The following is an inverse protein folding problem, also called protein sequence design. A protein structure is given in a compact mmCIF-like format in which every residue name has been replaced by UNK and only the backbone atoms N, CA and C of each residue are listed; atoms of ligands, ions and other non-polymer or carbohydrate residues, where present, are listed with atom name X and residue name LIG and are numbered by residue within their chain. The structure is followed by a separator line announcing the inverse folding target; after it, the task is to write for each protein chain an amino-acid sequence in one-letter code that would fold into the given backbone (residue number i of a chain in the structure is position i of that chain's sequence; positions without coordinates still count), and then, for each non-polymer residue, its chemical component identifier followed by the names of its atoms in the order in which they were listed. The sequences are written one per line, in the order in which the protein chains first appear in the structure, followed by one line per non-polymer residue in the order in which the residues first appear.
data_IF_926293098808
#
_entry.id   IF_926293098808
#
_cell.length_a   1.000
_cell.length_b   1.000
_cell.length_c   1.000
_cell.angle_alpha   90.00
_cell.angle_beta   90.00
_cell.angle_gamma   90.00
#
_symmetry.space_group_name_H-M   'P 1'
#
loop_
_entity.id
_entity.type
_entity.pdbx_description
1 polymer ?
#
# COMPACT_ATOMS: atom_id res chain seq x y z
N UNK A 1 -38.17 11.77 17.22
CA UNK A 1 -38.04 10.30 16.94
C UNK A 1 -38.25 10.25 15.49
N UNK A 2 -37.59 10.14 14.56
CA UNK A 2 -38.08 9.84 13.23
C UNK A 2 -36.91 8.86 12.94
N UNK A 3 -37.36 7.24 12.98
CA UNK A 3 -36.51 6.69 12.19
C UNK A 3 -36.46 6.41 11.04
N UNK A 4 -35.56 6.63 10.12
CA UNK A 4 -35.48 6.72 8.60
C UNK A 4 -34.15 5.56 8.28
N UNK A 5 -34.19 4.35 8.35
CA UNK A 5 -33.50 3.28 7.53
C UNK A 5 -34.72 2.36 7.36
N UNK A 6 -35.73 2.29 6.92
CA UNK A 6 -36.40 1.57 6.11
C UNK A 6 -35.89 1.16 4.71
N UNK A 7 -34.71 1.20 4.15
CA UNK A 7 -34.77 0.81 2.62
C UNK A 7 -33.98 -0.73 2.82
N UNK A 8 -35.15 -1.39 2.30
CA UNK A 8 -35.07 -3.20 1.88
C UNK A 8 -33.90 -2.67 0.46
N UNK A 9 -32.79 -2.99 0.43
CA UNK A 9 -31.57 -2.97 -0.54
C UNK A 9 -30.67 -3.93 -0.18
N UNK A 10 -31.03 -4.81 -0.90
CA UNK A 10 -31.00 -6.28 -1.25
C UNK A 10 -29.37 -5.82 -1.30
N UNK A 11 -28.40 -5.78 -0.12
CA UNK A 11 -27.02 -5.88 -0.51
C UNK A 11 -26.04 -6.66 -0.74
N UNK A 12 -25.22 -6.45 -1.69
CA UNK A 12 -24.78 -8.23 -2.31
C UNK A 12 -24.38 -8.74 -1.57
N UNK A 13 -24.15 -10.06 -1.83
CA UNK A 13 -23.63 -11.31 -1.15
C UNK A 13 -22.20 -11.14 -1.27
N UNK A 14 -21.14 -11.22 -0.35
CA UNK A 14 -19.88 -11.53 -0.92
C UNK A 14 -19.52 -12.64 0.13
N UNK A 15 -18.68 -13.03 -0.35
CA UNK A 15 -17.73 -14.27 0.14
C UNK A 15 -15.99 -13.74 0.27
N UNK A 16 -15.51 -13.89 1.44
CA UNK A 16 -14.45 -13.56 2.07
C UNK A 16 -13.57 -14.71 2.20
N UNK A 17 -12.29 -14.91 1.31
CA UNK A 17 -11.41 -15.95 1.67
C UNK A 17 -10.10 -15.04 2.55
N UNK A 18 -9.84 -15.82 3.49
CA UNK A 18 -8.69 -15.63 4.19
C UNK A 18 -8.97 -14.53 5.79
N UNK A 19 -9.19 -15.21 6.44
CA UNK A 19 -9.23 -14.31 8.01
C UNK A 19 -7.77 -14.23 9.06
N UNK A 20 -7.15 -13.91 7.92
CA UNK A 20 -5.92 -13.19 9.29
C UNK A 20 -6.23 -11.65 9.83
N UNK A 21 -5.80 -11.03 10.20
CA UNK A 21 -5.98 -10.02 11.06
C UNK A 21 -6.40 -8.74 10.00
N UNK A 22 -6.30 -8.85 8.81
CA UNK A 22 -6.54 -7.96 8.04
C UNK A 22 -7.60 -8.02 7.50
N UNK A 23 -8.05 -9.48 6.80
CA UNK A 23 -8.83 -10.50 6.42
C UNK A 23 -10.57 -10.37 7.68
N UNK A 24 -10.28 -10.64 8.77
CA UNK A 24 -11.27 -9.87 9.41
C UNK A 24 -11.67 -9.09 9.90
N UNK A 25 -10.81 -7.83 9.42
CA UNK A 25 -11.43 -6.52 9.73
C UNK A 25 -11.97 -6.05 8.22
N UNK A 26 -11.43 -6.04 7.47
CA UNK A 26 -12.36 -6.74 6.41
C UNK A 26 -13.84 -7.20 6.19
N UNK A 27 -13.81 -8.47 6.51
CA UNK A 27 -15.20 -9.40 6.85
C UNK A 27 -16.25 -8.60 7.91
N UNK A 28 -15.72 -7.95 8.90
CA UNK A 28 -16.48 -7.23 9.66
C UNK A 28 -16.82 -6.44 9.47
N UNK A 29 -16.30 -5.11 8.48
CA UNK A 29 -16.62 -4.16 7.82
C UNK A 29 -18.08 -4.63 7.00
N UNK A 30 -17.73 -5.15 5.95
CA UNK A 30 -18.85 -5.64 5.17
C UNK A 30 -20.15 -6.30 6.03
N UNK A 31 -20.19 -7.31 6.65
CA UNK A 31 -20.95 -7.86 8.12
C UNK A 31 -21.65 -6.40 8.35
N UNK A 32 -21.07 -5.34 8.87
CA UNK A 32 -21.86 -4.37 9.69
C UNK A 32 -22.32 -3.50 8.97
N UNK A 33 -22.09 -3.15 7.68
CA UNK A 33 -22.91 -2.71 6.76
C UNK A 33 -23.69 -3.24 6.07
N UNK A 34 -24.32 -5.02 7.00
CA UNK A 34 -25.39 -5.24 6.10
C UNK A 34 -25.07 -6.06 5.07
N UNK A 35 -24.13 -7.03 4.31
CA UNK A 35 -24.09 -7.40 3.34
C UNK A 35 -23.98 -8.75 3.99
N UNK A 36 -24.94 -10.04 3.31
CA UNK A 36 -24.83 -11.15 3.68
C UNK A 36 -23.48 -11.64 3.38
N UNK A 37 -22.92 -12.18 3.94
CA UNK A 37 -21.64 -12.50 3.94
C UNK A 37 -21.06 -13.61 4.28
N UNK A 38 -20.16 -14.64 3.31
CA UNK A 38 -19.92 -15.90 3.12
C UNK A 38 -18.65 -15.76 3.81
N UNK A 39 -17.97 -16.62 4.79
CA UNK A 39 -16.47 -16.39 5.16
C UNK A 39 -15.88 -17.89 5.15
N UNK A 40 -14.42 -18.10 4.32
CA UNK A 40 -13.64 -19.11 4.51
C UNK A 40 -12.45 -19.09 4.88
N UNK A 41 -11.64 -19.59 5.79
CA UNK A 41 -10.44 -19.49 6.08
C UNK A 41 -9.86 -21.15 6.16
N UNK A 42 -8.47 -21.97 6.00
CA UNK A 42 -8.25 -22.65 6.36
C UNK A 42 -7.36 -23.10 7.81
N UNK A 43 -8.25 -22.69 8.56
CA UNK A 43 -8.08 -22.92 10.03
C UNK A 43 -9.65 -22.21 10.17
N UNK A 44 -10.50 -22.63 10.26
CA UNK A 44 -12.41 -22.71 10.29
C UNK A 44 -12.13 -21.46 11.61
N UNK A 45 -11.87 -21.99 12.63
CA UNK A 45 -11.89 -21.54 14.51
C UNK A 45 -11.75 -19.51 13.90
N UNK A 46 -10.82 -19.38 13.33
CA UNK A 46 -10.38 -17.26 12.97
C UNK A 46 -12.01 -17.01 13.05
N UNK A 47 -12.76 -17.94 11.99
CA UNK A 47 -14.04 -16.96 11.55
C UNK A 47 -14.85 -16.81 13.00
N UNK A 48 -15.26 -17.66 13.82
CA UNK A 48 -15.61 -18.15 14.97
C UNK A 48 -16.76 -17.00 15.39
N UNK A 49 -15.76 -15.72 15.56
CA UNK A 49 -16.52 -14.35 15.98
C UNK A 49 -17.17 -13.60 14.61
N UNK A 50 -17.03 -13.75 13.57
CA UNK A 50 -17.64 -13.48 12.57
C UNK A 50 -19.09 -14.26 12.42
N UNK A 51 -19.06 -15.50 12.53
CA UNK A 51 -20.37 -16.59 12.54
C UNK A 51 -21.21 -16.23 13.51
N UNK A 52 -20.86 -15.81 15.33
CA UNK A 52 -21.35 -15.25 16.36
C UNK A 52 -21.96 -13.64 15.87
N UNK A 53 -21.24 -13.13 15.10
CA UNK A 53 -21.72 -11.89 14.33
C UNK A 53 -22.76 -11.72 13.09
N UNK A 54 -23.19 -13.32 12.83
CA UNK A 54 -24.11 -13.64 11.50
C UNK A 54 -23.52 -13.93 10.26
N UNK A 55 -22.03 -13.87 10.29
CA UNK A 55 -21.91 -14.41 8.74
C UNK A 55 -21.90 -16.07 8.77
N UNK A 56 -22.10 -16.22 7.31
CA UNK A 56 -22.08 -18.14 7.00
C UNK A 56 -20.91 -18.35 7.01
N UNK A 57 -20.08 -19.47 7.87
CA UNK A 57 -19.23 -20.23 7.61
C UNK A 57 -19.37 -21.56 6.35
N UNK A 58 -18.60 -21.37 5.27
CA UNK A 58 -18.15 -22.57 4.37
C UNK A 58 -17.10 -23.47 4.36
N UNK A 59 -17.51 -24.67 3.98
CA UNK A 59 -17.11 -25.75 4.65
C UNK A 59 -16.17 -25.86 3.43
N UNK A 60 -15.92 -25.54 2.18
CA UNK A 60 -15.05 -25.74 1.34
C UNK A 60 -15.06 -24.57 0.73
N UNK A 61 -13.67 -24.42 -0.19
CA UNK A 61 -13.61 -23.23 -1.10
C UNK A 61 -14.49 -23.03 -2.03
N UNK A 62 -15.06 -24.39 -2.77
CA UNK A 62 -15.77 -24.34 -3.89
C UNK A 62 -16.97 -23.62 -3.25
N UNK A 63 -17.36 -24.18 -1.99
CA UNK A 63 -18.67 -23.60 -2.15
C UNK A 63 -18.70 -22.41 -1.45
N UNK A 64 -17.39 -21.86 -0.79
CA UNK A 64 -17.48 -20.26 -0.18
C UNK A 64 -17.08 -19.14 -1.81
N UNK A 65 -16.76 -19.92 -2.63
CA UNK A 65 -17.05 -18.77 -4.08
C UNK A 65 -18.05 -18.69 -4.74
N UNK A 66 -18.70 -20.17 -4.66
CA UNK A 66 -20.35 -20.04 -5.42
C UNK A 66 -21.22 -19.45 -4.63
N UNK A 67 -21.20 -19.36 -3.66
CA UNK A 67 -22.09 -18.57 -2.50
C UNK A 67 -22.84 -17.06 -2.83
N UNK A 68 -21.50 -16.53 -3.74
CA UNK A 68 -21.62 -15.01 -3.57
C UNK A 68 -21.48 -15.04 -4.77
N UNK A 69 -21.90 -13.71 -5.65
CA UNK A 69 -21.04 -13.03 -7.04
C UNK A 69 -19.96 -12.21 -6.62
N UNK A 70 -19.81 -11.69 -5.67
CA UNK A 70 -18.55 -11.66 -5.45
C UNK A 70 -17.11 -12.25 -4.65
N UNK A 71 -16.06 -12.58 -4.45
CA UNK A 71 -15.28 -12.82 -4.04
C UNK A 71 -14.29 -12.01 -3.50
N UNK A 72 -13.95 -11.92 -2.29
CA UNK A 72 -12.68 -10.89 -1.90
C UNK A 72 -11.55 -11.94 -1.14
N UNK A 73 -10.51 -11.90 -1.77
CA UNK A 73 -9.47 -12.78 -1.33
C UNK A 73 -8.48 -11.45 -0.03
N UNK A 74 -8.07 -12.13 1.10
CA UNK A 74 -7.40 -11.15 1.78
C UNK A 74 -6.40 -12.45 2.64
N UNK A 75 -5.49 -12.90 1.99
CA UNK A 75 -4.30 -14.01 1.95
C UNK A 75 -3.07 -13.56 2.37
N UNK A 76 -1.90 -14.59 2.35
CA UNK A 76 -0.44 -14.34 2.18
C UNK A 76 -0.32 -13.54 1.50
N UNK A 77 -0.63 -14.43 -0.31
CA UNK A 77 0.47 -13.79 -0.92
C UNK A 77 -0.84 -14.36 -2.58
N UNK A 78 -0.07 -14.29 -3.73
CA UNK A 78 -0.76 -14.21 -4.97
C UNK A 78 -0.70 -15.91 -5.29
N UNK A 79 0.29 -16.44 -5.40
CA UNK A 79 0.56 -17.75 -5.20
C UNK A 79 -0.77 -18.90 -4.24
N UNK A 80 -0.78 -18.25 -3.01
CA UNK A 80 -1.86 -19.03 -2.17
C UNK A 80 -3.37 -18.70 -2.59
N UNK A 81 -3.37 -17.92 -3.04
CA UNK A 81 -4.45 -17.44 -3.64
C UNK A 81 -4.83 -18.12 -5.30
N UNK A 82 -3.59 -18.30 -6.03
CA UNK A 82 -3.86 -19.41 -7.35
C UNK A 82 -4.08 -21.14 -6.99
N UNK A 83 -3.20 -21.37 -5.79
CA UNK A 83 -3.52 -22.63 -5.02
C UNK A 83 -4.74 -23.25 -5.12
N UNK A 84 -5.57 -21.93 -3.70
CA UNK A 84 -6.84 -22.18 -3.58
C UNK A 84 -7.88 -21.93 -4.86
N UNK A 85 -7.65 -21.38 -5.74
CA UNK A 85 -8.65 -20.99 -6.32
C UNK A 85 -9.01 -21.88 -7.68
N UNK A 86 -7.67 -22.40 -8.47
CA UNK A 86 -7.28 -23.26 -9.19
C UNK A 86 -8.35 -24.68 -9.15
N UNK A 87 -8.21 -25.10 -8.03
CA UNK A 87 -9.22 -26.86 -7.53
C UNK A 87 -10.36 -26.20 -7.84
N UNK A 88 -11.24 -24.86 -7.85
CA UNK A 88 -12.26 -24.99 -7.57
C UNK A 88 -13.48 -24.85 -9.11
N UNK A 89 -12.03 -24.97 -9.97
CA UNK A 89 -12.89 -25.17 -11.23
C UNK A 89 -13.58 -23.87 -12.10
N UNK A 90 -14.76 -24.06 -12.80
CA UNK A 90 -15.90 -23.15 -12.75
C UNK A 90 -16.51 -22.73 -11.71
N UNK A 91 -16.43 -22.73 -10.34
CA UNK A 91 -17.02 -22.35 -9.47
C UNK A 91 -17.25 -20.23 -9.74
N UNK A 92 -16.13 -20.23 -10.08
CA UNK A 92 -15.97 -18.78 -10.50
C UNK A 92 -16.45 -18.22 -11.36
N UNK A 93 -16.73 -18.84 -12.74
CA UNK A 93 -17.39 -18.63 -13.82
C UNK A 93 -18.29 -17.20 -13.99
N UNK A 94 -18.06 -16.36 -14.69
CA UNK A 94 -19.02 -15.24 -14.38
C UNK A 94 -19.31 -14.28 -12.89
N UNK A 95 -18.30 -14.47 -12.20
CA UNK A 95 -18.59 -13.92 -11.02
C UNK A 95 -17.16 -12.90 -10.31
N UNK A 96 -17.03 -12.35 -9.72
CA UNK A 96 -15.98 -11.60 -9.87
C UNK A 96 -14.93 -11.92 -8.36
N UNK A 97 -13.70 -11.44 -8.76
CA UNK A 97 -12.86 -11.58 -7.53
C UNK A 97 -12.43 -10.56 -7.80
N UNK A 98 -11.84 -9.69 -6.38
CA UNK A 98 -11.19 -8.93 -5.75
C UNK A 98 -10.03 -9.31 -5.30
N UNK A 99 -8.81 -8.92 -5.08
CA UNK A 99 -7.65 -9.62 -4.78
C UNK A 99 -6.83 -8.31 -4.07
N UNK A 100 -7.24 -8.10 -2.48
CA UNK A 100 -6.37 -7.63 -1.46
C UNK A 100 -5.16 -7.89 -0.97
N UNK A 101 -4.37 -9.17 -1.62
CA UNK A 101 -3.18 -9.42 -1.00
C UNK A 101 -1.99 -8.15 -1.49
N UNK A 102 -0.92 -8.38 -0.40
CA UNK A 102 -0.17 -8.19 -1.29
C UNK A 102 0.72 -8.72 -2.35
N UNK A 103 1.82 -8.29 -3.34
CA UNK A 103 2.44 -9.04 -4.35
C UNK A 103 3.30 -7.76 -5.31
N UNK A 104 3.50 -8.34 -6.05
CA UNK A 104 4.27 -7.23 -7.45
C UNK A 104 3.01 -7.21 -8.30
N UNK A 105 3.23 -6.08 -9.24
CA UNK A 105 2.38 -6.42 -10.72
C UNK A 105 2.77 -7.20 -11.47
N UNK A 106 3.60 -7.80 -11.61
CA UNK A 106 3.68 -8.88 -12.29
C UNK A 106 2.48 -10.03 -12.13
N UNK A 107 2.54 -10.12 -10.65
CA UNK A 107 1.89 -11.31 -10.20
C UNK A 107 0.41 -11.03 -10.26
N UNK A 108 -0.04 -9.68 -9.93
CA UNK A 108 -1.16 -9.20 -10.04
C UNK A 108 -1.99 -9.35 -11.65
N UNK A 109 -0.92 -8.95 -12.87
CA UNK A 109 -1.12 -9.40 -14.29
C UNK A 109 -1.52 -10.48 -14.34
N UNK A 110 -0.56 -11.51 -14.23
CA UNK A 110 -0.69 -12.88 -14.07
C UNK A 110 -2.14 -13.21 -13.45
N UNK A 111 -2.71 -13.18 -12.22
CA UNK A 111 -3.54 -13.32 -11.88
C UNK A 111 -5.09 -12.82 -12.55
N UNK A 112 -4.65 -11.66 -13.16
CA UNK A 112 -5.76 -10.91 -13.65
C UNK A 112 -5.78 -12.05 -15.11
N UNK A 113 -4.84 -12.22 -15.47
CA UNK A 113 -4.69 -13.11 -17.09
C UNK A 113 -5.22 -14.34 -16.79
N UNK A 114 -5.35 -14.88 -15.65
CA UNK A 114 -5.81 -16.27 -15.16
C UNK A 114 -7.72 -15.88 -15.13
N UNK A 115 -7.56 -15.36 -14.38
CA UNK A 115 -9.00 -14.99 -13.94
C UNK A 115 -10.16 -14.86 -15.56
N UNK A 116 -9.09 -13.68 -16.15
CA UNK A 116 -9.71 -13.59 -18.08
C UNK A 116 -9.98 -14.75 -18.69
N UNK A 117 -8.82 -16.04 -18.79
CA UNK A 117 -9.33 -17.29 -19.08
C UNK A 117 -9.85 -18.00 -18.72
N UNK A 118 -10.96 -18.04 -17.63
CA UNK A 118 -11.64 -18.59 -17.03
C UNK A 118 -13.28 -17.59 -16.74
N UNK A 119 -13.59 -16.42 -17.56
CA UNK A 119 -14.28 -15.50 -17.64
C UNK A 119 -14.91 -14.61 -16.16
N UNK A 120 -14.32 -14.91 -15.45
CA UNK A 120 -13.69 -14.32 -13.98
C UNK A 120 -13.78 -12.88 -14.18
N UNK A 121 -14.13 -11.85 -13.93
CA UNK A 121 -14.32 -10.65 -13.37
C UNK A 121 -13.29 -10.55 -12.78
N UNK A 122 -12.08 -9.59 -12.76
CA UNK A 122 -11.20 -9.37 -11.65
C UNK A 122 -11.16 -7.92 -11.40
N UNK A 123 -10.88 -7.66 -9.80
CA UNK A 123 -9.82 -6.58 -9.22
C UNK A 123 -8.56 -6.59 -8.36
N UNK A 124 -7.47 -5.93 -8.66
CA UNK A 124 -6.69 -5.71 -7.71
C UNK A 124 -6.63 -4.64 -7.19
N UNK A 125 -6.38 -4.55 -5.66
CA UNK A 125 -6.16 -3.85 -4.47
C UNK A 125 -5.34 -3.87 -3.25
N UNK A 126 -5.01 -2.44 -3.18
CA UNK A 126 -4.06 -2.65 -2.02
C UNK A 126 -4.92 -1.89 -0.48
N UNK A 127 -4.76 -1.82 0.31
CA UNK A 127 -5.54 -1.41 1.28
C UNK A 127 -4.39 -0.47 2.19
N UNK A 128 -4.26 0.66 2.36
CA UNK A 128 -3.27 1.60 2.63
C UNK A 128 -3.77 1.44 4.13
N UNK A 129 -4.07 1.05 5.01
CA UNK A 129 -4.50 1.26 6.19
C UNK A 129 -4.19 -0.23 6.95
N UNK A 130 -3.50 0.44 8.54
CA UNK A 130 -3.19 -1.14 9.57
C UNK A 130 -5.05 -1.30 9.78
N UNK A 131 -5.27 -3.16 10.16
CA UNK A 131 -6.25 -3.61 10.36
C UNK A 131 -7.60 -3.03 11.27
N UNK A 132 -7.27 -2.14 12.43
CA UNK A 132 -8.18 -1.48 12.98
C UNK A 132 -8.61 -0.36 12.34
N UNK A 133 -8.32 0.29 11.23
CA UNK A 133 -8.59 1.47 10.60
C UNK A 133 -10.07 0.75 9.69
N UNK A 134 -9.67 -0.35 9.26
CA UNK A 134 -10.45 -0.52 7.98
C UNK A 134 -12.19 -0.25 8.44
N UNK A 135 -12.75 0.42 7.75
CA UNK A 135 -14.43 0.95 7.88
C UNK A 135 -14.37 1.75 8.54
N UNK A 136 -13.21 2.63 8.98
CA UNK A 136 -13.24 3.81 9.57
C UNK A 136 -13.36 5.00 8.72
N UNK A 137 -13.72 6.15 8.61
CA UNK A 137 -13.38 7.18 8.31
C UNK A 137 -11.76 7.80 7.99
N UNK A 138 -11.61 8.42 6.86
CA UNK A 138 -10.06 8.14 6.71
C UNK A 138 -9.38 7.33 6.04
N UNK A 139 -10.12 5.90 5.93
CA UNK A 139 -9.39 4.79 5.39
C UNK A 139 -9.35 4.88 4.16
N UNK A 140 -8.21 4.29 3.37
CA UNK A 140 -8.34 4.48 1.82
C UNK A 140 -7.52 3.17 1.36
N UNK A 141 -8.40 2.65 0.21
CA UNK A 141 -8.32 1.26 -0.48
C UNK A 141 -7.75 1.81 -1.93
N UNK A 142 -6.61 1.25 -2.36
CA UNK A 142 -6.43 1.15 -4.15
C UNK A 142 -6.97 0.11 -4.71
N UNK A 143 -6.96 0.62 -6.08
CA UNK A 143 -7.89 0.06 -6.78
C UNK A 143 -7.30 -0.04 -8.31
N UNK A 144 -7.27 -1.51 -8.85
CA UNK A 144 -6.98 -1.42 -10.83
C UNK A 144 -7.81 -2.36 -11.59
N UNK A 145 -7.70 -1.91 -12.37
CA UNK A 145 -8.50 -2.95 -13.25
C UNK A 145 -9.77 -2.28 -13.77
N UNK A 146 -10.82 -3.25 -14.72
CA UNK A 146 -11.73 -2.89 -15.80
C UNK A 146 -12.59 -1.91 -14.84
N UNK A 147 -12.78 -0.97 -15.39
CA UNK A 147 -13.37 0.45 -14.77
C UNK A 147 -14.96 -0.11 -14.69
N UNK A 148 -15.78 -0.56 -15.07
CA UNK A 148 -17.22 -1.50 -15.20
C UNK A 148 -17.19 -2.16 -14.11
N UNK A 149 -15.71 -2.79 -13.65
CA UNK A 149 -16.28 -3.78 -12.14
C UNK A 149 -15.73 -3.14 -11.14
N UNK A 150 -15.14 -2.37 -11.11
CA UNK A 150 -15.01 -1.08 -10.15
C UNK A 150 -16.26 -0.48 -9.77
N UNK A 151 -16.59 0.26 -11.10
CA UNK A 151 -18.13 1.18 -10.74
C UNK A 151 -19.25 0.16 -9.89
N UNK A 152 -19.43 -1.02 -10.73
CA UNK A 152 -20.20 -1.93 -9.93
C UNK A 152 -20.18 -2.28 -8.32
N UNK A 153 -18.63 -2.40 -8.46
CA UNK A 153 -18.44 -3.24 -6.64
C UNK A 153 -18.25 -1.77 -5.74
N UNK A 154 -18.31 -0.56 -6.11
CA UNK A 154 -17.63 1.03 -5.04
C UNK A 154 -18.70 1.02 -4.12
N UNK A 155 -19.98 0.75 -3.82
CA UNK A 155 -20.78 0.71 -2.74
C UNK A 155 -20.80 -0.55 -1.98
N UNK A 156 -20.15 -1.45 -2.41
CA UNK A 156 -19.54 -2.67 -1.32
C UNK A 156 -18.03 -2.71 -0.95
N UNK A 157 -17.29 -1.83 -1.83
CA UNK A 157 -15.78 -1.22 -1.55
C UNK A 157 -15.75 0.22 -0.87
N UNK A 158 -17.08 1.04 -0.59
CA UNK A 158 -16.89 2.07 0.11
C UNK A 158 -17.26 1.42 1.62
N UNK A 159 -17.41 0.41 1.86
CA UNK A 159 -18.10 -0.09 3.45
C UNK A 159 -16.47 -0.46 3.96
N UNK A 160 -15.49 -0.50 3.23
CA UNK A 160 -14.03 -0.79 3.78
C UNK A 160 -12.89 0.53 3.53
N UNK A 161 -13.36 1.59 3.50
CA UNK A 161 -12.88 2.88 3.30
C UNK A 161 -12.88 3.58 1.78
N UNK A 162 -12.28 4.99 1.86
CA UNK A 162 -12.45 5.45 0.30
C UNK A 162 -11.99 4.89 -0.89
N UNK A 163 -12.73 4.31 -1.66
CA UNK A 163 -12.20 3.34 -2.74
C UNK A 163 -11.67 4.21 -3.70
N UNK A 164 -10.67 4.12 -4.31
CA UNK A 164 -10.01 5.01 -5.35
C UNK A 164 -9.30 4.26 -6.41
N UNK A 165 -10.09 3.83 -7.53
CA UNK A 165 -9.42 3.38 -8.89
C UNK A 165 -7.93 4.21 -9.62
N UNK A 166 -6.96 3.48 -9.81
CA UNK A 166 -5.82 4.29 -9.80
C UNK A 166 -5.92 4.03 -11.52
N UNK A 167 -6.47 3.14 -12.29
CA UNK A 167 -6.25 2.79 -13.81
C UNK A 167 -6.78 1.33 -14.58
N UNK A 168 -6.76 1.03 -15.21
CA UNK A 168 -6.83 0.23 -16.29
C UNK A 168 -6.05 -1.34 -15.98
N UNK A 169 -4.73 -1.51 -15.75
CA UNK A 169 -3.33 -1.78 -16.07
C UNK A 169 -3.74 -2.67 -14.06
N UNK A 170 -3.79 -4.26 -13.77
CA UNK A 170 -4.01 -3.99 -12.52
C UNK A 170 -3.08 -4.32 -11.66
N UNK A 171 -1.93 -4.34 -12.23
CA UNK A 171 -0.52 -4.01 -11.55
C UNK A 171 -0.66 -2.68 -10.73
N UNK A 172 -1.32 -1.65 -10.81
CA UNK A 172 -0.93 -0.67 -10.37
C UNK A 172 -1.40 -0.36 -8.78
N UNK A 173 -2.58 -1.13 -8.35
CA UNK A 173 -2.75 -1.15 -6.97
C UNK A 173 -1.19 -1.50 -6.24
N UNK A 174 -1.07 -2.66 -6.74
CA UNK A 174 0.81 -3.46 -5.85
C UNK A 174 1.35 -2.61 -6.05
N UNK A 175 1.49 -1.92 -7.24
CA UNK A 175 2.89 -1.05 -7.51
C UNK A 175 2.78 0.35 -6.28
N UNK A 176 1.60 0.64 -6.24
CA UNK A 176 1.60 2.39 -5.28
C UNK A 176 1.66 1.57 -4.05
N UNK A 177 0.54 0.62 -3.48
CA UNK A 177 1.39 0.08 -2.37
C UNK A 177 3.05 -0.02 -2.03
N UNK A 178 3.71 -0.87 -2.89
CA UNK A 178 4.74 -1.23 -2.88
C UNK A 178 5.51 0.61 -2.78
N UNK A 179 5.21 1.26 -3.42
CA UNK A 179 5.87 2.64 -3.76
C UNK A 179 5.93 3.34 -2.17
N UNK A 180 4.19 3.83 -1.88
CA UNK A 180 4.12 4.09 -0.69
C UNK A 180 4.70 3.58 0.66
N UNK A 181 4.70 2.08 0.57
CA UNK A 181 5.00 1.52 2.00
C UNK A 181 7.09 2.11 2.00
N UNK A 182 7.51 1.86 0.67
CA UNK A 182 8.89 1.90 0.39
C UNK A 182 8.62 3.62 1.00
N UNK A 183 8.14 4.54 0.27
CA UNK A 183 8.49 6.07 1.14
C UNK A 183 8.14 5.90 2.92
N UNK A 184 7.35 5.18 3.13
CA UNK A 184 6.95 5.22 4.89
C UNK A 184 8.54 4.41 5.53
N UNK A 185 8.98 3.67 4.61
CA UNK A 185 10.06 2.74 5.65
C UNK A 185 11.27 3.56 5.01
N UNK A 186 11.89 4.32 4.17
CA UNK A 186 12.69 5.25 3.73
C UNK A 186 12.46 6.44 4.98
N UNK A 187 11.19 6.85 5.16
CA UNK A 187 10.99 8.32 6.12
C UNK A 187 11.34 7.66 7.66
N UNK A 188 10.88 6.54 7.85
CA UNK A 188 11.21 5.84 9.42
C UNK A 188 12.33 5.48 9.91
N UNK A 189 13.26 4.41 8.36
CA UNK A 189 14.82 4.63 9.04
C UNK A 189 15.54 6.05 8.74
N UNK A 190 15.22 7.04 7.74
CA UNK A 190 15.58 8.47 8.02
C UNK A 190 15.64 9.08 9.74
N UNK A 191 14.22 8.53 10.10
CA UNK A 191 14.24 9.24 11.43
C UNK A 191 14.64 8.60 12.57
N UNK A 192 14.57 7.13 12.69
CA UNK A 192 15.35 6.21 13.45
C UNK A 192 16.91 6.20 13.65
N UNK A 193 17.49 6.69 12.19
CA UNK A 193 18.85 6.76 11.99
C UNK A 193 19.18 8.31 13.07
N UNK A 194 18.48 9.45 12.75
CA UNK A 194 18.73 10.66 13.16
C UNK A 194 18.37 10.46 14.59
N UNK A 195 17.62 10.10 15.04
CA UNK A 195 17.36 9.91 16.55
C UNK A 195 18.26 8.81 17.05
N UNK A 196 19.01 8.29 16.34
CA UNK A 196 20.53 7.45 17.02
C UNK A 196 21.68 8.36 17.24
N UNK A 197 21.45 9.18 16.23
CA UNK A 197 23.13 10.48 16.00
C UNK A 197 23.01 10.92 17.20
N UNK A 198 21.36 11.87 17.25
CA UNK A 198 21.75 12.23 18.80
C UNK A 198 21.83 11.89 19.94
N UNK A 199 21.13 10.48 19.75
CA UNK A 199 21.15 9.83 21.27
C UNK A 199 22.21 9.17 21.86
N UNK A 200 23.16 9.27 20.83
CA UNK A 200 25.00 9.37 21.06
C UNK A 200 25.22 10.27 22.07
N UNK A 201 24.56 11.37 21.60
CA UNK A 201 24.81 12.62 22.86
C UNK A 201 24.34 12.73 23.66
N UNK A 202 23.30 11.81 24.25
CA UNK A 202 22.56 11.46 25.11
C UNK A 202 21.42 12.47 24.66
N UNK A 203 20.62 13.24 23.50
CA UNK A 203 19.74 13.36 23.60
C UNK A 203 18.11 12.27 23.57
N UNK A 204 17.52 12.86 24.69
CA UNK A 204 16.23 11.77 24.15
C UNK A 204 15.29 11.40 22.77
N UNK A 205 14.94 10.61 22.67
CA UNK A 205 14.16 10.48 21.41
C UNK A 205 13.13 11.51 21.92
N UNK A 206 12.37 11.84 22.72
CA UNK A 206 10.91 12.73 23.00
C UNK A 206 11.33 13.77 22.50
N UNK A 207 12.40 14.28 22.74
CA UNK A 207 13.08 16.00 22.60
C UNK A 207 13.22 15.99 21.39
N UNK A 208 14.05 15.19 20.44
CA UNK A 208 14.28 15.24 19.10
C UNK A 208 13.18 14.85 18.42
N UNK A 209 12.33 14.19 18.78
CA UNK A 209 10.71 14.07 17.83
C UNK A 209 10.07 15.75 17.72
N UNK A 210 10.21 15.94 18.78
CA UNK A 210 9.88 17.30 18.88
C UNK A 210 9.68 18.57 18.06
N UNK A 211 11.53 18.39 17.90
CA UNK A 211 12.05 19.27 16.83
C UNK A 211 11.75 18.50 15.33
N UNK A 212 12.32 17.35 15.03
CA UNK A 212 12.06 16.63 13.88
C UNK A 212 10.36 16.22 13.24
N UNK A 213 9.63 16.23 14.17
CA UNK A 213 8.47 15.40 14.11
C UNK A 213 7.18 16.92 13.48
N UNK A 214 7.33 17.60 14.70
CA UNK A 214 6.30 18.79 15.21
C UNK A 214 6.84 19.91 13.80
N UNK A 215 8.09 20.14 13.85
CA UNK A 215 8.47 21.43 13.31
C UNK A 215 9.23 21.07 11.69
N UNK A 216 10.54 20.79 11.99
CA UNK A 216 11.53 20.32 10.89
C UNK A 216 10.80 19.25 9.57
N UNK A 217 10.12 18.41 9.72
CA UNK A 217 9.69 17.76 8.76
C UNK A 217 8.25 18.48 8.13
N UNK A 218 7.41 18.81 8.74
CA UNK A 218 6.28 20.01 8.12
C UNK A 218 6.79 21.50 7.26
N UNK A 219 7.52 22.02 7.97
CA UNK A 219 7.95 23.06 7.60
C UNK A 219 9.15 23.04 6.63
N UNK A 220 9.96 21.94 6.44
CA UNK A 220 11.30 22.57 5.92
C UNK A 220 11.16 21.18 4.65
N UNK A 221 10.40 19.78 5.01
CA UNK A 221 10.49 18.97 3.88
C UNK A 221 8.61 18.52 3.47
N UNK A 222 7.39 19.11 3.66
CA UNK A 222 6.75 18.70 3.78
C UNK A 222 5.46 20.24 3.27
N UNK A 223 5.83 21.00 3.80
CA UNK A 223 5.30 22.28 3.45
C UNK A 223 4.32 23.04 2.00
N UNK A 224 5.29 22.45 1.42
CA UNK A 224 4.62 22.38 -0.73
C UNK A 224 5.76 21.90 -1.38
N UNK A 225 7.12 21.60 -0.55
CA UNK A 225 8.09 21.24 -2.00
C UNK A 225 7.92 20.84 -2.80
N UNK A 226 7.62 18.97 -2.43
CA UNK A 226 7.67 17.62 -2.95
C UNK A 226 6.49 17.68 -4.12
N UNK A 227 4.89 18.03 -3.79
CA UNK A 227 3.84 18.30 -4.48
C UNK A 227 3.95 19.12 -5.66
N UNK A 228 4.85 20.24 -5.43
CA UNK A 228 4.56 21.28 -6.36
C UNK A 228 5.78 21.05 -6.97
N UNK A 229 7.49 20.57 -6.77
CA UNK A 229 8.71 20.11 -7.66
C UNK A 229 7.96 18.84 -8.35
N UNK A 230 6.73 18.07 -7.85
CA UNK A 230 6.12 17.06 -8.87
C UNK A 230 6.40 17.11 -10.10
N UNK A 231 5.55 17.91 -10.73
CA UNK A 231 5.48 18.27 -11.73
C UNK A 231 7.19 18.54 -12.77
N UNK A 232 8.49 18.83 -11.99
CA UNK A 232 10.07 19.05 -12.28
C UNK A 232 10.55 17.71 -12.46
N UNK A 233 9.96 16.74 -11.95
CA UNK A 233 10.53 15.22 -12.12
C UNK A 233 10.18 14.69 -13.50
N UNK A 234 8.69 15.16 -13.63
CA UNK A 234 8.01 14.64 -14.83
C UNK A 234 8.87 15.58 -16.27
N UNK A 235 9.25 16.58 -15.74
CA UNK A 235 9.68 17.54 -17.01
C UNK A 235 11.43 17.52 -17.38
N UNK A 236 11.87 16.57 -15.78
CA UNK A 236 13.52 16.43 -15.70
C UNK A 236 13.96 17.85 -15.85
N UNK A 237 13.68 18.58 -15.01
CA UNK A 237 14.38 20.07 -14.75
C UNK A 237 14.32 20.03 -13.53
N UNK A 238 15.54 20.49 -13.10
CA UNK A 238 16.08 20.64 -11.73
C UNK A 238 16.79 22.02 -11.55
N UNK A 239 16.04 22.82 -11.13
CA UNK A 239 16.72 24.38 -10.82
C UNK A 239 17.75 24.32 -9.42
N UNK A 240 19.01 24.38 -9.26
CA UNK A 240 20.06 24.38 -8.46
C UNK A 240 19.95 25.57 -7.57
N UNK A 241 19.26 27.13 -8.29
CA UNK A 241 19.03 28.08 -7.56
C UNK A 241 19.51 28.14 -5.49
N UNK A 242 18.41 27.54 -5.16
CA UNK A 242 18.53 27.37 -3.48
C UNK A 242 19.56 26.37 -3.20
N UNK A 243 20.10 25.36 -3.66
CA UNK A 243 21.08 24.43 -3.34
C UNK A 243 21.49 23.35 -4.76
N UNK A 244 22.74 23.01 -5.02
CA UNK A 244 23.16 22.35 -5.62
C UNK A 244 23.19 21.25 -4.75
N UNK A 245 23.40 19.79 -6.20
CA UNK A 245 23.62 18.35 -5.74
C UNK A 245 25.32 18.88 -5.03
N UNK A 246 26.10 19.12 -5.60
CA UNK A 246 27.53 19.31 -4.65
C UNK A 246 27.65 20.03 -3.23
N UNK A 247 26.39 21.12 -3.09
CA UNK A 247 26.34 21.62 -1.59
C UNK A 247 25.86 20.74 -1.00
N UNK A 248 24.72 19.73 -1.57
CA UNK A 248 24.03 18.42 -0.81
C UNK A 248 25.13 17.28 -0.36
N UNK A 249 25.29 17.01 -0.90
CA UNK A 249 26.50 15.96 -1.25
C UNK A 249 27.75 16.38 -0.23
N UNK A 250 28.23 17.43 0.01
CA UNK A 250 28.82 18.10 1.36
C UNK A 250 28.11 17.64 2.68
N UNK A 251 26.78 17.97 2.35
CA UNK A 251 26.31 17.95 3.87
C UNK A 251 26.01 16.24 4.18
N UNK A 252 25.47 15.56 3.00
CA UNK A 252 25.74 14.27 3.31
C UNK A 252 26.88 12.92 3.70
N UNK A 253 28.00 13.72 3.61
CA UNK A 253 29.31 13.16 3.49
C UNK A 253 29.91 14.06 5.25
N UNK A 254 29.11 14.93 5.44
CA UNK A 254 29.12 15.19 6.76
C UNK A 254 28.37 14.54 7.92
N UNK A 255 27.31 13.50 7.62
CA UNK A 255 26.17 13.33 7.63
C UNK A 255 26.67 11.77 8.14
N UNK A 256 27.40 11.55 7.29
CA UNK A 256 27.99 10.11 7.37
C UNK A 256 29.08 10.01 8.37
N UNK A 257 30.04 10.74 8.09
CA UNK A 257 31.01 11.30 9.48
C UNK A 257 31.03 11.68 10.32
N UNK A 258 30.04 12.44 10.93
CA UNK A 258 29.26 12.55 12.28
C UNK A 258 29.19 10.98 12.80
N UNK A 259 28.10 9.93 11.72
CA UNK A 259 27.98 9.12 12.45
C UNK A 259 29.26 8.14 12.46
N UNK A 260 29.56 7.95 11.82
CA UNK A 260 31.51 7.38 12.37
C UNK A 260 31.90 7.79 13.71
N UNK A 261 32.00 8.70 13.99
CA UNK A 261 32.47 9.74 14.76
C UNK A 261 31.12 9.30 15.99
N UNK A 262 30.12 9.18 16.12
CA UNK A 262 29.61 9.08 17.04
C UNK A 262 29.19 7.91 17.27
N UNK A 263 29.94 6.50 16.87
CA UNK A 263 29.88 5.34 16.76
C UNK A 263 28.51 4.71 16.05
N UNK A 264 27.69 5.79 15.60
CA UNK A 264 25.94 4.90 14.70
C UNK A 264 26.34 4.65 13.47
N UNK A 265 25.54 3.55 13.13
CA UNK A 265 25.94 2.45 12.32
C UNK A 265 25.56 3.96 10.67
N UNK A 266 26.31 3.54 9.90
CA UNK A 266 27.00 5.04 8.83
C UNK A 266 26.42 4.71 7.30
N UNK A 267 26.04 2.99 6.73
CA UNK A 267 25.52 2.61 5.69
C UNK A 267 24.10 3.06 4.98
N UNK A 268 23.42 3.89 5.96
CA UNK A 268 22.28 4.35 5.16
C UNK A 268 22.88 5.88 4.88
N UNK A 269 23.27 6.58 5.63
CA UNK A 269 23.94 8.25 4.90
C UNK A 269 25.13 8.05 3.57
N UNK A 270 25.85 6.62 4.01
CA UNK A 270 26.72 6.72 2.92
C UNK A 270 25.78 6.08 1.80
N UNK A 271 24.95 5.38 1.64
CA UNK A 271 24.19 5.18 0.59
C UNK A 271 23.71 6.44 -0.27
N UNK A 272 23.25 7.36 0.31
CA UNK A 272 22.50 8.49 -0.09
C UNK A 272 23.45 9.38 -0.63
N UNK A 273 24.88 9.19 -0.19
CA UNK A 273 26.11 10.17 -0.32
C UNK A 273 26.74 9.27 -1.87
N UNK A 274 26.96 7.65 -1.69
CA UNK A 274 27.11 7.08 -3.49
C UNK A 274 26.00 7.30 -4.65
N UNK A 275 24.95 7.85 -3.88
CA UNK A 275 23.95 8.02 -5.32
C UNK A 275 24.09 9.54 -5.54
N UNK A 276 24.57 10.35 -4.78
CA UNK A 276 24.85 11.73 -5.04
C UNK A 276 25.99 11.88 -5.66
N UNK A 277 26.96 11.31 -5.27
CA UNK A 277 28.30 10.83 -6.30
C UNK A 277 27.88 10.79 -7.45
N UNK A 278 26.96 9.70 -7.58
CA UNK A 278 26.48 8.94 -9.19
C UNK A 278 26.01 10.07 -9.59
N UNK A 279 25.21 11.17 -9.42
CA UNK A 279 24.17 12.10 -9.65
C UNK A 279 25.57 13.15 -10.41
N UNK A 280 26.34 13.48 -9.76
CA UNK A 280 27.46 14.21 -10.18
C UNK A 280 28.47 14.26 -11.31
N UNK A 281 28.61 12.74 -11.24
CA UNK A 281 29.20 11.84 -12.23
C UNK A 281 28.35 12.07 -13.56
N UNK A 282 27.33 11.81 -13.87
CA UNK A 282 26.40 12.01 -14.75
C UNK A 282 26.08 13.66 -14.92
N UNK A 283 26.12 14.62 -14.71
CA UNK A 283 26.36 15.86 -14.66
C UNK A 283 25.16 16.70 -14.14
N UNK A 284 25.04 16.42 -13.01
CA UNK A 284 24.09 17.13 -12.20
C UNK A 284 24.21 18.01 -11.37
N UNK A 285 25.55 18.27 -11.32
CA UNK A 285 26.21 18.93 -10.06
C UNK A 285 25.59 19.99 -9.86
N UNK A 286 25.42 20.71 -10.86
CA UNK A 286 24.87 22.15 -10.93
C UNK A 286 23.23 21.85 -10.04
N UNK A 287 22.56 20.91 -10.71
CA UNK A 287 21.00 20.75 -10.24
C UNK A 287 20.62 20.63 -9.01
N UNK A 288 19.46 20.92 -8.46
CA UNK A 288 18.79 20.63 -7.13
C UNK A 288 19.19 18.89 -6.92
N UNK A 289 18.62 18.15 -5.22
CA UNK A 289 18.79 17.35 -4.90
C UNK A 289 17.52 16.13 -5.62
N UNK A 290 16.77 16.72 -6.32
CA UNK A 290 16.06 15.72 -6.72
C UNK A 290 16.23 15.62 -8.01
N UNK A 291 17.37 15.76 -8.66
CA UNK A 291 18.07 14.80 -9.54
C UNK A 291 18.37 13.91 -9.35
N UNK A 292 18.69 12.88 -8.52
CA UNK A 292 18.81 11.99 -8.14
C UNK A 292 17.30 11.12 -8.32
N UNK A 293 16.72 11.26 -9.04
CA UNK A 293 14.98 10.70 -9.37
C UNK A 293 15.94 10.11 -10.53
N UNK A 294 16.71 10.84 -11.30
CA UNK A 294 17.63 10.52 -12.50
C UNK A 294 18.01 9.36 -12.64
N UNK A 295 19.02 8.85 -11.64
CA UNK A 295 19.47 7.74 -11.10
C UNK A 295 18.61 6.39 -10.35
N UNK A 296 17.95 6.95 -9.52
CA UNK A 296 16.74 5.77 -9.49
C UNK A 296 15.85 5.39 -10.15
N UNK A 297 15.77 6.14 -11.30
CA UNK A 297 14.64 5.40 -11.69
C UNK A 297 15.15 4.78 -13.13
N UNK A 298 16.07 4.38 -13.38
CA UNK A 298 16.76 3.50 -14.31
C UNK A 298 17.96 2.10 -13.68
N UNK A 299 17.54 1.20 -14.27
CA UNK A 299 18.01 -0.11 -13.99
C UNK A 299 19.62 0.56 -13.46
N UNK A 300 20.73 -0.05 -12.47
CA UNK A 300 21.56 0.07 -11.81
C UNK A 300 22.73 -0.27 -12.92
N UNK A 301 23.46 0.25 -13.44
CA UNK A 301 25.10 -0.18 -14.66
C UNK A 301 25.31 -1.29 -13.76
N UNK A 302 25.35 -2.46 -14.24
CA UNK A 302 26.39 -3.41 -13.96
C UNK A 302 27.24 -3.62 -14.53
#
# INVERSE_FOLDING_TARGET
MTNPLSSDQNRTPITVIGLGPMGLAVARALLTHGHPLTIWNRTAEKGDVLVAEGARRAATVAEAVSASPVTIVCLKDYETTHELLVPTGDALRGRVLVNLNSGTPAQARAAAEWAAAHEIAYLDGAIMVPPPLVGQPGSVLLYSGPQDVFERLQPALACLGDPRRLGADPGLAVLYNAALLDLMYATMNGFLHATALVASAGVPATEFADLAVNWFMPTVVMDASLVEQASDLDKGDYPGDVGTMEMNLNALEHITRTSVEQGVHSDQPRLMQEVAEQAIAEGYGGNNYLAVYEILRRPATT
#
